data_IF_309379592087
#
_entry.id   IF_309379592087
#
_cell.length_a   1.000
_cell.length_b   1.000
_cell.length_c   1.000
_cell.angle_alpha   90.00
_cell.angle_beta   90.00
_cell.angle_gamma   90.00
#
_symmetry.space_group_name_H-M   'P 1'
#
loop_
_entity.id
_entity.type
_entity.pdbx_description
1 polymer ?
#
# COMPACT_ATOMS: atom_id res chain seq x y z
N UNK A 1 5.61 58.36 3.57
CA UNK A 1 6.79 56.87 2.85
C UNK A 1 6.88 56.33 3.71
N UNK A 2 5.90 55.70 4.80
CA UNK A 2 5.85 54.60 5.51
C UNK A 2 4.81 53.20 5.23
N UNK A 3 4.30 53.89 3.95
CA UNK A 3 3.19 52.94 3.66
C UNK A 3 3.11 51.95 3.36
N UNK A 4 3.82 52.65 1.91
CA UNK A 4 4.40 51.81 0.49
C UNK A 4 5.33 50.94 1.32
N UNK A 5 6.39 51.34 2.00
CA UNK A 5 7.35 50.53 2.74
C UNK A 5 6.75 48.87 3.54
N UNK A 6 6.08 49.41 4.48
CA UNK A 6 5.07 47.84 4.85
C UNK A 6 4.53 47.16 3.95
N UNK A 7 3.97 47.71 2.99
CA UNK A 7 3.22 46.90 1.79
C UNK A 7 4.22 45.94 0.82
N UNK A 8 5.68 46.93 0.64
CA UNK A 8 6.74 45.90 -0.27
C UNK A 8 6.93 44.61 1.03
N UNK A 9 7.33 45.19 2.61
CA UNK A 9 7.61 43.93 2.93
C UNK A 9 7.04 42.74 2.54
N UNK A 10 5.46 43.40 3.18
CA UNK A 10 4.06 41.99 3.18
C UNK A 10 4.11 41.32 1.79
N UNK A 11 4.59 41.87 0.67
CA UNK A 11 4.69 41.06 -0.11
C UNK A 11 6.16 40.08 -0.68
N UNK A 12 6.99 40.20 0.33
CA UNK A 12 7.91 39.21 0.36
C UNK A 12 7.50 37.95 1.41
N UNK A 13 6.45 37.96 2.01
CA UNK A 13 6.46 36.87 3.13
C UNK A 13 5.61 35.72 2.36
N UNK A 14 5.99 34.56 2.46
CA UNK A 14 4.92 33.76 1.70
C UNK A 14 3.72 33.39 2.24
N UNK A 15 2.72 33.52 1.25
CA UNK A 15 1.33 33.13 2.45
C UNK A 15 1.16 32.12 2.92
N UNK A 16 0.67 32.26 4.43
CA UNK A 16 0.55 31.43 5.33
C UNK A 16 1.83 32.28 6.97
N UNK A 17 1.90 32.77 7.01
CA UNK A 17 2.94 32.97 8.30
C UNK A 17 2.58 34.61 9.27
N UNK A 18 1.84 34.34 9.84
CA UNK A 18 1.52 35.27 11.08
C UNK A 18 2.65 35.89 11.90
N UNK A 19 2.55 37.43 11.55
CA UNK A 19 3.72 38.50 11.98
C UNK A 19 3.19 38.96 13.11
N UNK A 20 3.74 38.57 14.34
CA UNK A 20 3.25 39.31 15.74
C UNK A 20 4.22 39.99 15.90
N UNK A 21 3.80 41.54 16.06
CA UNK A 21 4.76 42.55 16.44
C UNK A 21 4.51 43.09 18.01
N UNK A 22 5.67 42.52 18.40
CA UNK A 22 5.44 42.83 20.04
C UNK A 22 6.49 44.33 20.43
N UNK A 23 5.35 45.12 21.18
CA UNK A 23 5.27 46.04 21.93
C UNK A 23 6.30 47.51 21.85
N UNK A 24 4.85 48.61 21.67
CA UNK A 24 5.17 49.76 22.43
C UNK A 24 6.24 49.96 22.95
N UNK A 25 7.11 51.27 22.00
CA UNK A 25 8.32 52.05 21.64
C UNK A 25 8.38 53.52 21.11
N UNK A 26 8.30 54.26 21.34
CA UNK A 26 8.49 55.79 20.80
C UNK A 26 9.81 56.22 20.67
N UNK A 27 10.06 56.54 19.33
CA UNK A 27 11.51 56.04 18.32
C UNK A 27 11.79 57.68 17.99
N UNK A 28 12.53 58.29 19.03
CA UNK A 28 13.59 59.63 18.90
C UNK A 28 14.74 59.57 18.02
N UNK A 29 14.50 59.18 16.60
CA UNK A 29 15.58 59.88 15.45
C UNK A 29 16.69 59.82 14.92
N UNK A 30 17.25 59.48 16.43
CA UNK A 30 18.91 59.41 15.75
C UNK A 30 19.86 58.15 16.61
N UNK A 31 19.55 57.40 15.93
CA UNK A 31 20.84 56.45 15.84
C UNK A 31 20.34 55.60 14.91
N UNK A 32 21.53 55.52 13.75
CA UNK A 32 21.46 54.50 12.60
C UNK A 32 22.57 53.59 13.27
N UNK A 33 22.27 52.45 13.37
CA UNK A 33 23.12 51.25 14.04
C UNK A 33 23.05 50.58 15.23
N UNK A 34 22.05 50.12 15.52
CA UNK A 34 21.99 49.37 16.73
C UNK A 34 20.87 47.79 15.93
N UNK A 35 21.36 46.77 15.66
CA UNK A 35 20.64 45.63 15.82
C UNK A 35 19.69 45.29 15.85
N UNK A 36 18.66 45.29 14.92
CA UNK A 36 17.33 44.61 15.09
C UNK A 36 17.47 43.45 15.24
N UNK A 37 18.03 42.72 16.30
CA UNK A 37 18.09 41.22 16.60
C UNK A 37 17.03 40.32 15.84
N UNK A 38 16.53 40.49 14.66
CA UNK A 38 15.47 39.67 14.16
C UNK A 38 16.20 38.20 14.08
N UNK A 39 15.44 37.47 15.30
CA UNK A 39 15.20 36.11 15.28
C UNK A 39 14.29 35.41 14.73
N UNK A 40 14.58 35.17 13.47
CA UNK A 40 13.99 34.24 12.11
C UNK A 40 14.12 33.02 13.24
N UNK A 41 13.18 32.56 14.22
CA UNK A 41 13.45 31.19 14.12
C UNK A 41 12.65 30.55 13.24
N UNK A 42 13.32 29.93 12.33
CA UNK A 42 12.71 29.00 11.89
C UNK A 42 12.37 27.80 12.33
N UNK A 43 11.19 27.04 12.53
CA UNK A 43 11.03 25.84 12.92
C UNK A 43 12.33 25.18 11.97
N UNK A 44 13.68 25.11 12.49
CA UNK A 44 14.35 23.84 13.08
C UNK A 44 13.63 22.87 12.92
N UNK A 45 13.30 22.04 12.07
CA UNK A 45 12.15 20.97 12.28
C UNK A 45 13.00 20.37 13.06
N UNK A 46 13.24 19.93 14.38
CA UNK A 46 13.57 19.30 15.12
C UNK A 46 14.38 17.94 14.76
N UNK A 47 15.44 18.07 14.40
CA UNK A 47 16.59 16.92 14.05
C UNK A 47 16.64 16.42 15.13
N UNK A 48 15.97 15.55 15.89
CA UNK A 48 15.96 14.47 16.69
C UNK A 48 16.72 13.10 15.78
N UNK A 49 17.79 13.33 15.57
CA UNK A 49 18.82 11.84 15.93
C UNK A 49 18.39 10.94 16.10
N UNK A 50 17.33 10.10 15.99
CA UNK A 50 17.35 9.13 15.93
C UNK A 50 18.05 7.77 15.32
N UNK A 51 18.18 8.55 14.04
CA UNK A 51 20.01 7.77 13.48
C UNK A 51 20.57 7.38 14.29
N UNK A 52 20.34 6.07 15.11
CA UNK A 52 20.59 5.27 15.43
C UNK A 52 20.39 3.87 15.47
N UNK A 53 20.86 3.30 14.07
CA UNK A 53 21.14 1.61 13.54
C UNK A 53 21.00 2.23 12.23
N UNK A 54 22.79 2.59 11.75
CA UNK A 54 23.27 2.45 10.25
C UNK A 54 22.53 0.51 10.22
N UNK A 55 21.84 -0.02 10.57
CA UNK A 55 21.40 -1.36 10.20
C UNK A 55 21.70 -1.45 8.62
N UNK A 56 22.72 -1.93 7.82
CA UNK A 56 23.45 -2.57 7.03
C UNK A 56 21.81 -2.67 6.18
N UNK A 57 21.41 -1.92 5.08
CA UNK A 57 20.64 -2.10 4.35
C UNK A 57 20.46 -3.23 3.33
N UNK A 58 19.63 -4.39 4.52
CA UNK A 58 19.56 -5.78 3.27
C UNK A 58 19.48 -5.49 2.18
N UNK A 59 17.90 -5.07 1.63
CA UNK A 59 17.26 -4.98 0.43
C UNK A 59 17.75 -3.85 -0.61
N UNK A 60 18.77 -3.67 -1.33
CA UNK A 60 19.25 -2.35 -1.86
C UNK A 60 18.27 -2.42 -3.50
N UNK A 61 17.13 -1.23 -3.71
CA UNK A 61 16.56 -0.85 -4.46
C UNK A 61 17.51 -0.71 -5.57
N UNK A 62 17.50 -0.81 -6.45
CA UNK A 62 17.78 -0.25 -7.83
C UNK A 62 16.67 -0.59 -9.18
N UNK A 63 16.24 0.48 -9.37
CA UNK A 63 15.45 0.52 -10.39
C UNK A 63 15.95 0.49 -11.91
N UNK A 64 15.33 -0.41 -12.97
CA UNK A 64 15.65 0.34 -14.82
C UNK A 64 14.93 1.28 -14.85
N UNK A 65 15.16 1.84 -16.00
CA UNK A 65 14.20 2.99 -16.53
C UNK A 65 12.82 2.81 -17.09
N UNK A 66 12.63 1.33 -17.46
CA UNK A 66 11.87 1.06 -17.97
C UNK A 66 10.81 0.63 -16.55
N UNK A 67 11.20 0.14 -15.64
CA UNK A 67 10.31 0.00 -14.53
C UNK A 67 10.22 1.08 -14.04
N UNK A 68 10.97 2.19 -14.00
CA UNK A 68 10.60 3.77 -13.83
C UNK A 68 9.41 3.81 -14.11
N UNK A 69 9.57 4.07 -15.14
CA UNK A 69 8.51 4.76 -15.88
C UNK A 69 6.99 3.73 -16.24
N UNK A 70 7.01 2.82 -15.94
CA UNK A 70 5.52 1.71 -15.25
C UNK A 70 5.26 2.38 -14.08
N UNK A 71 6.56 2.64 -12.77
CA UNK A 71 5.61 3.00 -11.95
C UNK A 71 5.30 4.82 -11.91
N UNK A 72 6.08 5.34 -12.39
CA UNK A 72 5.29 6.81 -12.69
C UNK A 72 4.09 6.96 -13.42
N UNK A 73 4.05 5.68 -14.38
CA UNK A 73 2.55 6.11 -15.09
C UNK A 73 1.56 5.73 -14.06
N UNK A 74 1.78 4.78 -13.10
CA UNK A 74 1.10 3.87 -12.11
C UNK A 74 0.60 5.16 -11.71
N UNK A 75 1.44 6.26 -10.98
CA UNK A 75 1.17 6.94 -10.16
C UNK A 75 0.41 8.80 -10.77
N UNK A 76 0.12 8.59 -11.86
CA UNK A 76 -0.01 9.29 -12.97
C UNK A 76 -1.32 8.77 -13.52
N UNK A 77 -1.78 7.54 -13.49
CA UNK A 77 -2.98 7.31 -13.47
C UNK A 77 -3.69 7.40 -12.52
N UNK A 78 -5.12 8.53 -12.65
CA UNK A 78 -6.12 8.61 -11.33
C UNK A 78 -7.00 7.38 -11.11
N UNK A 79 -6.69 6.19 -12.18
CA UNK A 79 -7.96 5.15 -11.30
C UNK A 79 -6.83 3.81 -10.97
N UNK A 80 -6.43 3.78 -9.54
CA UNK A 80 -5.22 2.91 -9.26
C UNK A 80 -5.98 2.96 -7.85
N UNK A 81 -5.53 1.35 -6.86
CA UNK A 81 -5.69 1.19 -5.84
C UNK A 81 -4.51 1.72 -4.93
N UNK A 82 -4.99 2.95 -3.88
CA UNK A 82 -4.05 3.17 -3.11
C UNK A 82 -3.19 3.02 -2.65
N UNK A 83 -3.08 1.66 -2.05
CA UNK A 83 -2.03 0.97 -1.84
C UNK A 83 -0.95 0.48 -2.60
N UNK A 84 -1.29 0.31 -4.32
CA UNK A 84 -0.36 0.66 -5.39
C UNK A 84 0.44 2.11 -5.60
N UNK A 85 -0.26 2.63 -5.76
CA UNK A 85 -0.04 3.77 -5.60
C UNK A 85 1.03 4.23 -4.51
N UNK A 86 1.02 4.00 -3.36
CA UNK A 86 1.84 4.27 -1.99
C UNK A 86 3.13 3.74 -2.52
N UNK A 87 3.11 2.08 -2.84
CA UNK A 87 4.27 1.53 -3.34
C UNK A 87 5.17 1.60 -4.34
N UNK A 88 4.21 2.21 -5.19
CA UNK A 88 5.24 2.72 -6.28
C UNK A 88 5.64 3.96 -5.92
N UNK A 89 5.38 4.98 -5.04
CA UNK A 89 5.46 6.69 -4.51
C UNK A 89 7.04 5.53 -3.86
N UNK A 90 6.94 5.01 -2.71
CA UNK A 90 7.91 4.25 -1.43
C UNK A 90 9.02 3.91 -2.55
N UNK A 91 8.68 3.23 -3.89
CA UNK A 91 10.14 2.17 -4.56
C UNK A 91 10.69 3.29 -5.26
N UNK A 92 10.09 4.51 -5.86
CA UNK A 92 10.98 5.55 -6.66
C UNK A 92 11.41 6.66 -5.61
N UNK A 93 11.31 6.67 -4.44
CA UNK A 93 11.99 7.28 -3.35
C UNK A 93 13.15 6.75 -2.88
N UNK A 94 12.66 5.35 -2.58
CA UNK A 94 13.86 4.55 -1.94
C UNK A 94 14.81 4.16 -2.98
N UNK A 95 14.74 4.55 -4.16
CA UNK A 95 15.55 3.89 -5.62
C UNK A 95 16.71 4.90 -5.01
N UNK A 96 18.25 3.59 -5.30
CA UNK A 96 19.27 4.47 -5.42
C UNK A 96 19.97 4.97 -6.70
N UNK A 97 19.34 4.02 -8.04
CA UNK A 97 19.94 4.94 -9.07
C UNK A 97 20.30 6.23 -9.46
N UNK A 98 20.41 6.46 -10.02
CA UNK A 98 21.64 7.94 -10.32
C UNK A 98 20.23 9.18 -10.33
N UNK A 99 19.08 8.50 -11.09
CA UNK A 99 17.89 9.32 -10.76
C UNK A 99 16.83 9.17 -10.35
N UNK A 100 17.52 8.23 -8.93
CA UNK A 100 16.65 7.95 -8.16
C UNK A 100 16.64 8.84 -6.91
N UNK A 101 15.57 9.07 -5.91
CA UNK A 101 15.37 9.76 -4.89
C UNK A 101 16.37 9.42 -3.83
N UNK A 102 16.79 8.82 -3.84
CA UNK A 102 18.25 7.97 -2.61
C UNK A 102 17.76 8.41 -1.17
N UNK A 103 16.01 8.43 -0.67
CA UNK A 103 16.06 8.76 0.15
C UNK A 103 15.94 7.78 1.54
N UNK A 104 16.02 7.71 2.62
CA UNK A 104 16.24 7.16 4.01
C UNK A 104 14.76 6.36 4.24
N UNK A 105 15.17 5.12 4.91
CA UNK A 105 13.69 4.66 5.62
C UNK A 105 12.79 5.76 6.16
N UNK A 106 13.37 6.15 7.30
CA UNK A 106 12.64 7.18 8.06
C UNK A 106 12.29 8.76 7.91
N UNK A 107 12.62 9.10 6.02
CA UNK A 107 12.54 9.87 5.83
C UNK A 107 11.11 9.95 4.86
N UNK A 108 10.95 8.41 4.33
CA UNK A 108 9.88 7.85 3.62
C UNK A 108 8.54 7.65 4.73
N UNK A 109 8.79 7.26 5.55
CA UNK A 109 8.28 7.28 6.76
C UNK A 109 7.57 8.33 7.30
N UNK A 110 7.66 9.24 7.04
CA UNK A 110 7.47 10.46 7.69
C UNK A 110 7.09 11.17 7.13
N UNK A 111 7.62 10.93 5.61
CA UNK A 111 6.51 11.88 4.32
C UNK A 111 5.26 11.36 4.03
N UNK A 112 5.58 9.94 4.01
CA UNK A 112 3.53 9.19 3.81
C UNK A 112 3.19 8.87 4.81
N UNK A 113 3.33 8.89 6.09
CA UNK A 113 3.32 8.51 7.62
C UNK A 113 2.76 7.17 7.88
N UNK A 114 3.66 6.28 7.34
CA UNK A 114 3.40 5.09 7.47
C UNK A 114 4.64 4.60 8.51
N UNK A 115 4.83 3.02 8.88
CA UNK A 115 5.68 2.44 9.38
C UNK A 115 7.09 2.61 8.51
N UNK A 116 7.82 2.22 9.50
CA UNK A 116 9.63 2.14 8.57
C UNK A 116 9.25 0.63 8.37
N UNK A 117 8.52 -0.25 8.81
CA UNK A 117 8.42 -1.16 8.54
C UNK A 117 8.08 -2.15 7.46
N UNK A 118 7.14 -1.16 7.36
CA UNK A 118 6.43 -1.11 5.79
C UNK A 118 7.27 -1.11 4.82
N UNK A 119 7.98 0.38 4.34
CA UNK A 119 9.16 0.87 3.75
C UNK A 119 10.45 -0.57 3.79
N UNK A 120 10.56 -1.14 4.85
CA UNK A 120 11.26 -1.98 4.70
C UNK A 120 10.67 -3.38 4.04
N UNK A 121 9.89 -3.93 4.53
CA UNK A 121 8.82 -5.07 3.40
C UNK A 121 8.43 -4.76 2.34
N UNK A 122 8.20 -3.03 1.70
CA UNK A 122 8.10 -3.20 0.02
C UNK A 122 9.12 -3.41 -0.90
N UNK A 123 10.26 -3.05 0.07
CA UNK A 123 11.95 -2.95 -0.64
C UNK A 123 12.10 -4.56 -0.70
N UNK A 124 11.88 -5.34 0.34
CA UNK A 124 12.04 -6.81 0.74
C UNK A 124 11.30 -7.66 -0.41
N UNK A 125 10.54 -7.12 -0.68
CA UNK A 125 9.32 -7.77 -1.41
C UNK A 125 9.99 -7.61 -3.47
N UNK A 126 10.43 -6.14 -3.46
CA UNK A 126 10.88 -6.16 -4.60
C UNK A 126 11.86 -6.96 -4.82
N UNK A 127 12.98 -6.98 -4.24
CA UNK A 127 14.17 -7.73 -4.62
C UNK A 127 13.76 -9.04 -4.20
N UNK A 128 13.13 -9.73 -3.43
CA UNK A 128 13.15 -11.11 -3.45
C UNK A 128 11.60 -11.53 -4.34
N UNK A 129 10.61 -10.83 -4.83
CA UNK A 129 9.34 -11.58 -6.05
C UNK A 129 9.42 -10.77 -6.93
N UNK A 130 10.43 -9.64 -6.80
CA UNK A 130 9.97 -8.92 -8.16
C UNK A 130 9.02 -7.77 -8.00
N UNK A 131 9.06 -6.40 -9.10
CA UNK A 131 7.92 -5.96 -9.21
C UNK A 131 6.47 -5.86 -8.83
N UNK A 132 5.73 -6.69 -9.94
CA UNK A 132 4.33 -7.38 -9.18
C UNK A 132 4.13 -7.18 -8.25
N UNK A 133 4.56 -8.51 -7.59
CA UNK A 133 4.29 -8.42 -6.15
C UNK A 133 4.39 -7.57 -5.20
N UNK A 134 5.64 -7.10 -5.48
CA UNK A 134 5.46 -5.41 -4.47
C UNK A 134 4.68 -4.94 -4.60
N UNK A 135 3.97 -4.59 -5.93
CA UNK A 135 2.98 -3.38 -6.15
C UNK A 135 1.84 -4.01 -5.40
N UNK A 136 1.62 -5.53 -5.74
CA UNK A 136 -0.05 -5.57 -5.85
C UNK A 136 -0.41 -6.75 -4.23
N UNK A 137 -0.85 -6.78 -3.71
CA UNK A 137 -1.34 -7.12 -2.78
C UNK A 137 -1.19 -9.13 -2.75
N UNK A 138 -0.73 -9.64 -2.00
CA UNK A 138 -0.10 -11.06 -2.07
C UNK A 138 -1.89 -11.67 -2.24
N UNK A 139 -2.00 -13.02 -3.64
CA UNK A 139 -3.33 -13.37 -3.76
C UNK A 139 -3.81 -14.28 -2.33
N UNK A 140 -4.45 -14.01 -1.09
CA UNK A 140 -4.99 -15.22 -0.39
C UNK A 140 -4.95 -16.12 -0.61
N UNK A 141 -4.13 -17.50 -0.82
CA UNK A 141 -4.75 -18.75 -0.66
C UNK A 141 -5.87 -19.29 0.34
N UNK A 142 -6.73 -19.89 -0.20
CA UNK A 142 -7.79 -20.29 0.52
C UNK A 142 -6.84 -21.08 1.77
N UNK A 143 -7.58 -21.07 3.22
CA UNK A 143 -6.49 -21.99 4.05
C UNK A 143 -6.82 -23.28 4.18
N UNK A 144 -8.17 -23.83 3.49
CA UNK A 144 -8.14 -25.46 3.30
C UNK A 144 -8.66 -25.24 1.52
N UNK A 145 -8.02 -26.52 1.15
CA UNK A 145 -8.34 -27.22 -0.20
C UNK A 145 -10.03 -27.44 -0.29
N UNK A 146 -10.63 -27.44 -1.26
CA UNK A 146 -12.30 -28.07 -1.60
C UNK A 146 -11.98 -29.34 -1.41
N UNK A 147 -12.60 -29.71 -0.51
CA UNK A 147 -12.86 -31.58 -0.44
C UNK A 147 -13.47 -31.77 -2.54
N UNK A 148 -14.40 -31.52 -2.75
CA UNK A 148 -14.68 -31.57 -3.84
C UNK A 148 -14.02 -30.55 -4.52
N UNK A 149 -12.88 -30.96 -5.40
CA UNK A 149 -12.24 -30.51 -6.34
C UNK A 149 -12.76 -30.43 -8.40
N UNK A 150 -12.32 -29.90 -9.08
CA UNK A 150 -13.34 -29.93 -10.33
C UNK A 150 -13.46 -31.08 -11.07
N UNK A 151 -12.40 -31.95 -10.90
CA UNK A 151 -12.28 -34.00 -11.42
C UNK A 151 -13.61 -34.19 -10.66
N UNK A 152 -13.95 -33.73 -9.13
CA UNK A 152 -15.20 -34.49 -8.29
C UNK A 152 -15.75 -34.17 -8.66
N UNK A 153 -15.92 -32.69 -8.92
CA UNK A 153 -17.44 -31.87 -8.99
C UNK A 153 -17.76 -32.57 -10.83
N UNK A 154 -17.12 -32.75 -11.90
CA UNK A 154 -17.69 -33.26 -12.89
C UNK A 154 -18.03 -34.88 -12.51
N UNK A 155 -17.23 -35.47 -12.24
CA UNK A 155 -18.20 -37.19 -11.73
C UNK A 155 -19.58 -36.88 -10.28
N UNK A 156 -19.88 -35.87 -9.66
CA UNK A 156 -20.72 -35.02 -9.49
C UNK A 156 -22.12 -34.83 -10.21
N UNK A 157 -21.69 -33.99 -11.10
CA UNK A 157 -22.61 -33.58 -12.24
C UNK A 157 -22.83 -34.70 -13.10
N UNK A 158 -22.23 -35.55 -13.46
CA UNK A 158 -22.34 -37.01 -14.17
C UNK A 158 -23.37 -37.95 -13.38
N UNK A 159 -22.83 -37.85 -12.03
CA UNK A 159 -24.07 -38.55 -11.35
C UNK A 159 -25.47 -38.27 -11.20
N UNK A 160 -25.78 -36.85 -10.64
CA UNK A 160 -26.87 -36.05 -10.97
C UNK A 160 -27.41 -36.28 -11.88
N UNK A 161 -26.92 -36.15 -13.19
CA UNK A 161 -27.58 -36.62 -14.61
C UNK A 161 -28.02 -37.48 -14.96
N UNK A 162 -27.64 -38.84 -13.88
CA UNK A 162 -28.01 -39.57 -14.81
C UNK A 162 -29.45 -40.88 -14.00
N UNK A 163 -29.60 -41.91 -13.99
CA UNK A 163 -30.97 -42.43 -13.40
C UNK A 163 -30.86 -42.24 -12.16
N UNK A 164 -31.82 -42.30 -11.10
CA UNK A 164 -31.98 -42.39 -9.81
C UNK A 164 -31.58 -43.84 -9.52
N UNK A 165 -31.22 -43.94 -8.25
CA UNK A 165 -30.71 -44.67 -7.89
C UNK A 165 -32.51 -45.80 -7.44
N UNK A 166 -32.63 -47.50 -7.88
CA UNK A 166 -33.86 -48.05 -7.63
C UNK A 166 -34.60 -48.11 -6.18
N UNK A 167 -35.51 -47.90 -6.68
CA UNK A 167 -36.74 -47.50 -5.62
C UNK A 167 -37.03 -45.48 -4.93
N UNK A 168 -36.34 -45.01 -5.73
CA UNK A 168 -36.08 -43.55 -5.82
C UNK A 168 -36.65 -43.31 -7.19
N UNK A 169 -36.73 -41.62 -7.24
CA UNK A 169 -37.60 -40.92 -8.24
C UNK A 169 -36.46 -39.76 -8.90
N UNK A 170 -35.87 -39.99 -8.10
CA UNK A 170 -34.57 -38.61 -8.08
C UNK A 170 -33.84 -38.73 -6.68
N UNK A 171 -32.65 -37.86 -7.45
CA UNK A 171 -31.37 -37.70 -6.48
C UNK A 171 -31.58 -36.53 -5.26
N UNK A 172 -31.02 -37.27 -4.60
CA UNK A 172 -31.32 -36.19 -3.34
C UNK A 172 -30.17 -35.76 -2.75
N UNK A 173 -29.22 -34.62 -2.03
CA UNK A 173 -28.22 -34.58 -1.71
C UNK A 173 -27.51 -35.49 -0.46
N UNK A 174 -28.07 -36.33 0.02
CA UNK A 174 -27.68 -37.27 0.68
C UNK A 174 -27.36 -38.41 0.23
N UNK A 175 -28.03 -38.92 -1.15
CA UNK A 175 -27.65 -40.15 -1.57
C UNK A 175 -26.68 -39.64 -2.79
N UNK A 176 -26.34 -38.86 -3.31
CA UNK A 176 -24.68 -38.29 -4.16
C UNK A 176 -24.01 -38.05 -3.54
N UNK A 177 -23.94 -37.79 -1.98
CA UNK A 177 -22.54 -37.90 -1.46
C UNK A 177 -22.45 -39.71 -0.50
N UNK A 178 -23.52 -40.01 -0.11
CA UNK A 178 -22.72 -41.61 0.16
C UNK A 178 -22.61 -42.15 -0.89
N UNK A 179 -23.34 -41.59 -2.24
CA UNK A 179 -22.11 -42.84 -3.71
C UNK A 179 -21.22 -41.93 -4.02
N UNK A 180 -20.88 -41.00 -4.26
CA UNK A 180 -19.63 -40.75 -4.45
C UNK A 180 -18.57 -41.27 -3.06
N UNK A 181 -18.97 -41.49 -2.17
CA UNK A 181 -18.19 -42.09 -1.08
C UNK A 181 -17.89 -43.65 -1.38
N UNK A 182 -19.19 -43.98 -1.87
CA UNK A 182 -18.94 -45.85 -2.38
C UNK A 182 -18.28 -46.07 -3.60
N UNK A 183 -18.25 -45.13 -4.47
CA UNK A 183 -16.95 -44.82 -5.87
C UNK A 183 -15.76 -43.92 -5.59
N UNK A 184 -15.40 -43.93 -4.26
CA UNK A 184 -14.30 -43.57 -3.86
C UNK A 184 -13.92 -42.57 -3.91
N UNK A 185 -14.67 -41.37 -4.56
CA UNK A 185 -14.19 -40.25 -4.99
C UNK A 185 -13.63 -39.02 -3.85
N UNK A 186 -14.49 -39.51 -2.43
CA UNK A 186 -14.36 -38.93 -1.25
C UNK A 186 -14.20 -39.54 0.00
N UNK A 187 -13.23 -39.46 0.60
CA UNK A 187 -13.67 -40.49 1.80
C UNK A 187 -14.74 -40.03 2.99
N UNK A 188 -15.08 -38.64 3.22
CA UNK A 188 -16.60 -38.31 3.13
C UNK A 188 -17.21 -36.81 2.99
N UNK A 189 -18.08 -36.92 2.70
CA UNK A 189 -18.61 -35.74 2.57
C UNK A 189 -20.30 -34.83 2.55
N UNK A 190 -20.47 -33.70 3.47
CA UNK A 190 -21.95 -33.59 4.12
C UNK A 190 -22.56 -32.68 2.35
N UNK A 191 -23.95 -33.40 2.82
CA UNK A 191 -24.93 -32.88 2.07
C UNK A 191 -24.83 -31.66 1.45
N UNK A 192 -24.33 -30.51 2.68
CA UNK A 192 -23.75 -28.84 2.14
C UNK A 192 -23.32 -28.92 1.32
N UNK A 193 -22.31 -29.49 0.94
CA UNK A 193 -20.94 -29.47 -0.04
C UNK A 193 -21.18 -29.90 -1.13
N UNK A 194 -22.36 -30.98 -0.97
CA UNK A 194 -23.33 -31.32 -2.19
C UNK A 194 -23.84 -30.11 -2.89
N UNK A 195 -24.20 -29.34 -2.28
CA UNK A 195 -25.57 -28.17 -2.77
C UNK A 195 -24.38 -27.61 -3.12
N UNK A 196 -23.53 -27.35 -2.39
CA UNK A 196 -22.17 -26.08 -2.61
C UNK A 196 -21.79 -26.03 -4.04
N UNK A 197 -21.47 -27.07 -4.07
CA UNK A 197 -20.81 -27.66 -5.60
C UNK A 197 -22.05 -27.32 -6.91
N UNK A 198 -23.22 -28.67 -6.51
CA UNK A 198 -24.00 -28.37 -7.75
C UNK A 198 -24.95 -26.64 -8.08
N UNK A 199 -24.76 -25.70 -6.71
CA UNK A 199 -25.73 -24.56 -6.69
C UNK A 199 -24.35 -23.62 -7.37
N UNK A 200 -23.14 -23.85 -7.85
CA UNK A 200 -21.89 -23.02 -8.55
C UNK A 200 -22.72 -23.47 -9.95
N UNK A 201 -23.22 -24.16 -10.22
CA UNK A 201 -23.50 -24.75 -11.76
C UNK A 201 -24.78 -24.52 -12.07
N UNK A 202 -25.95 -23.68 -11.60
CA UNK A 202 -27.04 -23.44 -12.07
C UNK A 202 -26.97 -21.46 -11.59
#
# INVERSE_FOLDING_TARGET
MHIELIRAVQALIPIGADVVCLGEGEFDGTSTQSLFKCRITAPINKFHVRDRLTMKKKYIVRLTEDERDYLDGIIHTGKVAAHKRLHAEILLKADISESGGKWQDGQISEAFGISTRTVERVRERLVQEGLEPALNRAKREPARSRVIDGEKEAHLIALACGDAPEGYSRWTLRMLGEHMVELGHVESVSHETIRRALKKTN
#
